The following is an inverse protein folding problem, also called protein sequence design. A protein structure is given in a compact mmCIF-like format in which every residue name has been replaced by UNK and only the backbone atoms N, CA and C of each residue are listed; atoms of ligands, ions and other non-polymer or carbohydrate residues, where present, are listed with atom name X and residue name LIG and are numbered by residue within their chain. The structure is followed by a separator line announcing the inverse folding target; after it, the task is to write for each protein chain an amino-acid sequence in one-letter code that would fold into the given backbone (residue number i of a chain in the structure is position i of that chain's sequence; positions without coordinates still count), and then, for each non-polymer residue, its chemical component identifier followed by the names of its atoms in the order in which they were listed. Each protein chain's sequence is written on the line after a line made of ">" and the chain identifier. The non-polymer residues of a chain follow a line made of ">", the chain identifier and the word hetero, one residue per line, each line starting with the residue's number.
data_IF_225994659251
#
_entry.id   IF_225994659251
#
_cell.length_a   1.000
_cell.length_b   1.000
_cell.length_c   1.000
_cell.angle_alpha   90.00
_cell.angle_beta   90.00
_cell.angle_gamma   90.00
#
_symmetry.space_group_name_H-M   'P 1'
#
loop_
_entity.id
_entity.type
_entity.pdbx_description
1 polymer ?
#
# COMPACT_ATOMS: atom_id res chain seq x y z
N UNK A 1 -37.07 11.10 -54.99
CA UNK A 1 -37.60 11.93 -53.71
C UNK A 1 -37.28 10.40 -52.36
N UNK A 2 -36.39 10.84 -51.32
CA UNK A 2 -36.45 10.01 -50.72
C UNK A 2 -34.99 10.32 -49.51
N UNK A 3 -34.43 11.77 -49.30
CA UNK A 3 -33.12 12.33 -48.68
C UNK A 3 -33.20 11.45 -47.30
N UNK A 4 -32.27 10.65 -47.07
CA UNK A 4 -32.16 10.12 -46.04
C UNK A 4 -30.80 10.78 -45.26
N UNK A 5 -31.31 11.68 -43.99
CA UNK A 5 -30.44 12.94 -42.97
C UNK A 5 -30.09 11.83 -42.16
N UNK A 6 -28.81 11.37 -41.85
CA UNK A 6 -27.86 11.29 -41.03
C UNK A 6 -27.42 11.95 -40.44
N UNK A 7 -28.23 12.43 -39.21
CA UNK A 7 -27.47 13.61 -37.75
C UNK A 7 -26.79 12.74 -36.98
N UNK A 8 -25.64 14.24 -37.00
CA UNK A 8 -24.39 13.81 -36.19
C UNK A 8 -24.68 13.47 -34.74
N UNK A 9 -24.90 12.26 -34.47
CA UNK A 9 -25.73 12.35 -32.96
C UNK A 9 -23.89 12.00 -31.86
N UNK A 10 -23.45 12.96 -31.61
CA UNK A 10 -22.69 12.96 -30.30
C UNK A 10 -22.93 12.09 -29.49
N UNK A 11 -22.12 10.50 -29.16
CA UNK A 11 -22.51 9.82 -27.76
C UNK A 11 -21.14 9.71 -27.61
N UNK A 12 -20.61 9.82 -26.27
CA UNK A 12 -19.04 9.63 -25.86
C UNK A 12 -18.95 8.11 -26.05
N UNK A 13 -17.92 7.28 -26.29
CA UNK A 13 -16.99 6.47 -25.68
C UNK A 13 -16.66 6.21 -25.15
N UNK A 14 -16.37 6.40 -23.89
CA UNK A 14 -15.15 6.15 -23.06
C UNK A 14 -14.52 4.61 -23.64
N UNK A 15 -13.39 4.34 -23.39
CA UNK A 15 -12.46 3.24 -22.74
C UNK A 15 -13.36 2.18 -23.62
N UNK A 16 -13.05 1.79 -25.36
CA UNK A 16 -13.14 0.17 -25.35
C UNK A 16 -11.87 -0.27 -25.31
N UNK A 17 -11.53 -0.59 -24.05
CA UNK A 17 -10.05 -1.58 -24.04
C UNK A 17 -10.52 -2.90 -24.84
N UNK A 18 -9.88 -3.38 -25.38
CA UNK A 18 -9.91 -4.48 -26.15
C UNK A 18 -9.64 -5.83 -24.63
N UNK A 19 -11.14 -6.40 -24.72
CA UNK A 19 -11.26 -7.49 -24.78
C UNK A 19 -11.70 -8.65 -25.92
N UNK A 20 -10.74 -8.73 -26.89
CA UNK A 20 -11.14 -9.41 -28.33
C UNK A 20 -10.69 -10.88 -28.47
N UNK A 21 -11.45 -11.44 -26.79
CA UNK A 21 -10.65 -13.11 -26.94
C UNK A 21 -12.69 -13.07 -26.37
N UNK A 22 -13.48 -13.67 -27.45
CA UNK A 22 -13.41 -14.91 -28.32
C UNK A 22 -14.16 -14.98 -29.44
N UNK A 23 -15.25 -13.68 -30.10
CA UNK A 23 -15.89 -13.54 -30.77
C UNK A 23 -16.00 -13.07 -32.02
N UNK A 24 -14.56 -13.23 -32.15
CA UNK A 24 -14.14 -12.47 -33.46
C UNK A 24 -13.34 -13.07 -34.57
N UNK A 25 -13.81 -15.19 -34.98
CA UNK A 25 -13.58 -15.11 -36.06
C UNK A 25 -14.76 -15.20 -37.06
N UNK A 26 -15.59 -14.96 -36.47
CA UNK A 26 -17.06 -14.78 -37.35
C UNK A 26 -17.40 -13.51 -37.89
N UNK A 27 -17.34 -12.47 -36.67
CA UNK A 27 -17.55 -11.14 -37.23
C UNK A 27 -16.59 -10.03 -37.75
N UNK A 28 -15.30 -10.59 -37.84
CA UNK A 28 -14.43 -9.90 -38.86
C UNK A 28 -14.13 -10.31 -40.22
N UNK A 29 -14.23 -11.83 -40.37
CA UNK A 29 -14.36 -12.42 -41.81
C UNK A 29 -15.74 -11.85 -42.83
N UNK A 30 -17.22 -12.03 -41.47
CA UNK A 30 -18.19 -11.02 -42.57
C UNK A 30 -17.76 -9.28 -43.19
N UNK A 31 -17.22 -8.73 -41.88
CA UNK A 31 -16.65 -7.53 -42.51
C UNK A 31 -15.85 -7.19 -43.63
N UNK A 32 -14.54 -7.99 -43.01
CA UNK A 32 -14.04 -8.29 -44.53
C UNK A 32 -14.28 -8.87 -45.70
N UNK A 33 -15.74 -9.56 -45.44
CA UNK A 33 -16.34 -10.10 -46.95
C UNK A 33 -16.89 -8.83 -47.68
N UNK A 34 -17.96 -8.42 -46.78
CA UNK A 34 -18.60 -7.27 -47.46
C UNK A 34 -17.69 -5.83 -48.00
N UNK A 35 -16.59 -5.65 -47.32
CA UNK A 35 -15.74 -4.71 -47.61
C UNK A 35 -14.50 -4.97 -48.92
N UNK A 36 -15.07 -6.42 -48.88
CA UNK A 36 -14.08 -6.91 -50.18
C UNK A 36 -14.77 -7.30 -51.48
N UNK A 37 -16.64 -7.28 -51.49
CA UNK A 37 -17.28 -6.99 -52.24
C UNK A 37 -17.84 -5.46 -52.65
N UNK A 38 -17.91 -5.08 -51.72
CA UNK A 38 -18.32 -3.14 -51.87
C UNK A 38 -16.70 -2.67 -53.03
N UNK A 39 -15.50 -3.03 -52.25
CA UNK A 39 -14.73 -2.31 -53.44
C UNK A 39 -13.62 -3.49 -53.60
N UNK A 40 -13.71 -4.21 -55.12
CA UNK A 40 -13.45 -5.31 -55.79
C UNK A 40 -11.74 -4.67 -55.80
N UNK A 41 -10.95 -3.87 -55.96
CA UNK A 41 -9.98 -3.50 -56.36
C UNK A 41 -9.20 -3.64 -55.05
N UNK A 42 -7.90 -4.55 -55.13
CA UNK A 42 -7.39 -4.56 -53.44
C UNK A 42 -6.51 -3.35 -53.11
N UNK A 43 -6.28 -2.73 -54.57
CA UNK A 43 -4.99 -1.22 -54.40
C UNK A 43 -6.06 -0.40 -54.30
N UNK A 44 -7.48 -0.24 -54.08
CA UNK A 44 -8.50 0.77 -53.37
C UNK A 44 -8.52 0.20 -52.17
N UNK A 45 -8.81 -1.01 -52.27
CA UNK A 45 -9.04 -0.91 -50.51
C UNK A 45 -7.90 -1.00 -49.89
N UNK A 46 -6.76 -1.35 -50.28
CA UNK A 46 -5.56 -1.12 -49.17
C UNK A 46 -5.21 1.15 -49.20
N UNK A 47 -5.63 1.69 -50.12
CA UNK A 47 -5.21 2.90 -50.51
C UNK A 47 -6.44 3.63 -49.19
N UNK A 48 -7.74 2.87 -49.07
CA UNK A 48 -8.53 3.69 -48.09
C UNK A 48 -8.27 3.34 -46.94
N UNK A 49 -7.41 2.24 -46.73
CA UNK A 49 -7.17 1.31 -45.18
C UNK A 49 -6.06 2.48 -45.06
N UNK A 50 -4.81 2.23 -45.79
CA UNK A 50 -3.76 3.47 -45.39
C UNK A 50 -4.15 4.96 -45.23
N UNK A 51 -5.41 5.50 -45.86
CA UNK A 51 -5.65 6.81 -45.70
C UNK A 51 -6.27 6.97 -44.59
N UNK A 52 -7.12 5.54 -43.79
CA UNK A 52 -7.64 5.83 -42.52
C UNK A 52 -7.01 5.45 -41.17
N UNK A 53 -5.64 4.59 -41.70
CA UNK A 53 -4.55 4.59 -40.73
C UNK A 53 -3.82 5.86 -40.16
N UNK A 54 -3.43 6.73 -41.44
CA UNK A 54 -2.67 8.00 -41.57
C UNK A 54 -3.54 8.89 -40.72
N UNK A 55 -5.02 8.77 -40.85
CA UNK A 55 -5.70 10.26 -40.58
C UNK A 55 -6.03 10.03 -38.98
N UNK A 56 -6.19 8.48 -38.62
CA UNK A 56 -6.49 8.71 -37.32
C UNK A 56 -5.15 8.63 -36.49
N UNK A 57 -4.25 8.70 -37.15
CA UNK A 57 -2.80 8.59 -36.38
C UNK A 57 -2.43 10.13 -36.25
N UNK A 58 -2.66 10.93 -37.44
CA UNK A 58 -2.48 12.07 -37.22
C UNK A 58 -3.65 13.19 -36.00
N UNK A 59 -4.99 12.18 -36.28
CA UNK A 59 -5.96 12.87 -35.62
C UNK A 59 -5.34 12.59 -34.16
N UNK A 60 -5.06 11.42 -33.36
CA UNK A 60 -4.56 11.65 -32.25
C UNK A 60 -3.41 12.15 -31.86
N UNK A 61 -2.65 12.32 -32.67
CA UNK A 61 -1.47 13.32 -32.73
C UNK A 61 -1.70 14.67 -32.61
N UNK A 62 -2.78 15.40 -33.15
CA UNK A 62 -3.22 17.10 -32.90
C UNK A 62 -4.34 16.66 -31.90
N UNK A 63 -4.99 15.55 -31.12
CA UNK A 63 -5.40 15.73 -29.78
C UNK A 63 -4.51 15.74 -28.77
N UNK A 64 -3.52 14.89 -28.88
CA UNK A 64 -2.41 14.95 -27.69
C UNK A 64 -1.39 16.66 -28.01
N UNK A 65 -1.12 17.00 -29.01
CA UNK A 65 -0.58 18.34 -29.27
C UNK A 65 -1.67 19.47 -28.59
N UNK A 66 -2.88 19.46 -29.14
CA UNK A 66 -3.89 20.34 -28.25
C UNK A 66 -4.15 20.25 -26.86
N UNK A 67 -4.17 19.06 -26.12
CA UNK A 67 -4.02 18.59 -25.46
C UNK A 67 -2.63 18.91 -24.30
N UNK A 68 -1.44 19.00 -24.55
CA UNK A 68 -0.58 19.60 -24.33
C UNK A 68 -0.58 21.30 -24.13
N UNK A 69 -1.27 22.32 -25.27
CA UNK A 69 -1.13 23.13 -25.57
C UNK A 69 -2.26 23.67 -24.70
N UNK A 70 -3.12 23.18 -24.03
CA UNK A 70 -4.41 23.48 -23.72
C UNK A 70 -3.82 23.33 -21.93
N UNK A 71 -2.98 22.44 -21.67
CA UNK A 71 -2.39 22.38 -20.08
C UNK A 71 -1.43 23.30 -20.11
N UNK A 72 -0.68 23.88 -20.81
CA UNK A 72 0.37 25.05 -21.24
C UNK A 72 -0.33 26.12 -20.83
N UNK A 73 -1.68 26.38 -21.30
CA UNK A 73 -2.03 27.66 -21.52
C UNK A 73 -2.68 27.82 -20.50
N UNK A 74 -3.38 26.80 -19.90
CA UNK A 74 -3.94 26.77 -18.13
C UNK A 74 -2.66 27.30 -17.50
N UNK A 75 -1.41 26.52 -17.46
CA UNK A 75 -0.58 27.36 -16.65
C UNK A 75 -0.19 28.84 -16.66
N UNK A 76 -0.51 29.34 -18.02
CA UNK A 76 -0.07 31.18 -18.01
C UNK A 76 -0.75 31.14 -17.71
N UNK A 77 -1.84 31.22 -17.57
CA UNK A 77 -3.13 31.77 -17.11
C UNK A 77 -3.26 31.65 -15.56
N UNK A 78 -2.64 30.41 -15.02
CA UNK A 78 -2.65 30.65 -13.57
C UNK A 78 -1.42 31.72 -13.21
N UNK A 79 0.01 31.36 -14.05
CA UNK A 79 0.67 32.86 -13.99
C UNK A 79 0.29 34.06 -13.53
N UNK A 80 -0.67 34.36 -14.92
CA UNK A 80 -0.67 35.89 -14.30
C UNK A 80 -1.81 35.91 -13.29
N UNK A 81 -2.57 35.31 -13.12
CA UNK A 81 -3.39 35.15 -11.58
C UNK A 81 -2.23 35.53 -10.77
N UNK A 82 -1.36 34.83 -10.80
CA UNK A 82 0.04 34.43 -9.29
C UNK A 82 0.73 35.79 -9.43
N UNK A 83 0.93 36.32 -11.08
CA UNK A 83 1.26 38.30 -10.65
C UNK A 83 1.11 39.04 -10.51
N UNK A 84 -0.20 38.89 -9.62
CA UNK A 84 -0.30 40.47 -8.61
C UNK A 84 0.00 40.07 -7.48
N UNK A 85 0.40 38.59 -6.88
CA UNK A 85 1.41 38.31 -5.60
C UNK A 85 2.44 37.75 -5.89
N UNK A 86 3.40 38.03 -7.53
CA UNK A 86 4.98 37.55 -7.60
C UNK A 86 5.28 38.65 -8.09
N UNK A 87 6.89 38.96 -7.58
CA UNK A 87 7.11 39.84 -8.68
C UNK A 87 8.47 39.03 -9.19
N UNK A 88 9.71 39.96 -9.59
CA UNK A 88 10.58 39.76 -10.51
C UNK A 88 11.92 38.97 -9.52
N UNK A 89 11.67 38.72 -7.93
CA UNK A 89 12.35 37.86 -7.30
C UNK A 89 12.32 36.80 -6.68
N UNK A 90 10.46 36.34 -7.04
CA UNK A 90 9.79 35.27 -6.90
C UNK A 90 10.72 33.89 -7.60
N UNK A 91 11.04 33.14 -6.48
CA UNK A 91 11.91 31.95 -7.12
C UNK A 91 10.55 30.77 -7.61
N UNK A 92 10.88 29.90 -7.92
CA UNK A 92 9.96 28.44 -8.13
C UNK A 92 9.54 28.22 -7.18
N UNK A 93 9.84 28.06 -5.92
CA UNK A 93 9.54 27.16 -4.89
C UNK A 93 8.89 27.88 -4.02
N UNK A 94 8.94 29.38 -3.77
CA UNK A 94 7.67 30.55 -3.45
C UNK A 94 6.59 30.00 -4.09
N UNK A 95 6.68 29.92 -5.73
CA UNK A 95 5.59 29.76 -6.33
C UNK A 95 4.99 28.54 -6.18
N UNK A 96 5.39 27.41 -5.77
CA UNK A 96 5.39 26.24 -5.90
C UNK A 96 4.51 25.55 -4.58
N UNK A 97 4.90 26.57 -3.35
CA UNK A 97 4.69 26.71 -2.17
C UNK A 97 3.19 27.26 -1.90
N UNK A 98 2.80 28.11 -2.73
CA UNK A 98 1.68 28.72 -2.86
C UNK A 98 0.43 28.67 -3.76
N UNK A 99 1.14 27.97 -5.04
CA UNK A 99 0.08 27.36 -6.34
C UNK A 99 0.44 26.25 -6.57
N UNK A 100 0.92 25.32 -5.87
CA UNK A 100 1.86 23.79 -6.33
C UNK A 100 0.29 23.74 -5.74
N UNK A 101 -0.87 23.82 -5.20
CA UNK A 101 -1.70 22.92 -4.72
C UNK A 101 -3.03 23.14 -5.65
N UNK A 102 -2.65 24.54 -6.58
CA UNK A 102 -3.70 24.31 -7.79
C UNK A 102 -4.56 23.26 -9.01
N UNK A 103 -5.86 23.41 -8.80
CA UNK A 103 -6.14 22.22 -9.78
C UNK A 103 -5.86 21.81 -10.73
N UNK A 104 -5.11 22.77 -11.28
CA UNK A 104 -4.69 22.66 -12.33
C UNK A 104 -3.33 22.67 -12.78
N UNK A 105 -2.67 22.85 -11.65
CA UNK A 105 -1.11 22.38 -11.33
C UNK A 105 -1.37 20.65 -11.28
N UNK A 106 -1.57 20.41 -9.83
CA UNK A 106 -2.25 18.66 -9.46
C UNK A 106 -2.58 18.00 -10.53
N UNK A 107 -3.60 18.64 -11.51
CA UNK A 107 -4.34 17.77 -12.46
C UNK A 107 -3.01 17.37 -13.71
N UNK A 108 -2.34 18.10 -13.97
CA UNK A 108 -0.80 17.82 -14.44
C UNK A 108 -0.01 17.16 -14.04
N UNK A 109 0.46 17.20 -12.53
CA UNK A 109 1.10 16.34 -11.91
C UNK A 109 0.44 14.94 -11.86
N UNK A 110 -0.75 14.61 -11.19
CA UNK A 110 -0.92 13.14 -11.18
C UNK A 110 -0.91 12.99 -12.45
N UNK A 111 -1.82 13.64 -13.71
CA UNK A 111 -1.62 12.71 -15.13
C UNK A 111 -0.07 12.10 -15.38
N UNK A 112 0.96 13.17 -14.69
CA UNK A 112 2.09 12.70 -15.17
C UNK A 112 2.48 11.34 -14.10
N UNK A 113 2.31 11.96 -13.29
CA UNK A 113 2.37 10.45 -11.63
C UNK A 113 2.23 8.99 -12.36
N UNK A 114 0.76 9.41 -13.19
CA UNK A 114 -0.14 8.30 -13.37
C UNK A 114 0.42 7.46 -14.73
N UNK A 115 0.96 7.94 -15.68
CA UNK A 115 1.34 7.79 -16.90
C UNK A 115 2.71 7.06 -16.41
N UNK A 116 3.61 7.85 -15.52
CA UNK A 116 5.11 6.93 -14.71
C UNK A 116 4.88 5.66 -14.19
N UNK A 117 3.64 5.44 -13.40
CA UNK A 117 3.00 4.33 -12.45
C UNK A 117 2.61 3.41 -13.56
N UNK A 118 2.17 3.72 -14.34
CA UNK A 118 1.90 2.79 -15.79
C UNK A 118 3.30 1.86 -16.75
N UNK A 119 4.39 2.86 -17.11
CA UNK A 119 5.20 2.80 -17.04
C UNK A 119 6.19 1.54 -16.57
N UNK A 120 6.32 1.77 -15.17
CA UNK A 120 6.97 1.20 -13.83
C UNK A 120 6.42 -0.29 -13.86
N UNK A 121 4.59 0.01 -14.00
CA UNK A 121 3.89 -1.33 -14.05
C UNK A 121 4.18 -2.42 -15.09
N UNK A 122 3.98 -1.83 -16.37
CA UNK A 122 4.77 -2.77 -17.64
C UNK A 122 6.03 -3.40 -17.75
N UNK A 123 6.67 -2.09 -16.95
CA UNK A 123 8.10 -3.02 -16.84
C UNK A 123 8.19 -3.95 -16.18
N UNK A 124 7.60 -3.82 -14.77
CA UNK A 124 7.77 -5.20 -13.92
C UNK A 124 6.97 -6.04 -14.18
N UNK A 125 5.84 -5.93 -15.23
CA UNK A 125 5.28 -7.54 -16.22
C UNK A 125 6.24 -7.89 -16.95
N UNK A 126 7.15 -7.42 -17.88
CA UNK A 126 7.80 -8.14 -18.36
C UNK A 126 8.73 -8.93 -17.49
N UNK A 127 9.20 -8.34 -16.53
CA UNK A 127 10.47 -8.72 -16.01
C UNK A 127 9.73 -9.74 -14.97
N UNK A 128 7.88 -10.09 -14.88
CA UNK A 128 7.51 -11.31 -14.05
C UNK A 128 7.24 -12.22 -15.45
N UNK A 129 7.02 -11.65 -16.21
CA UNK A 129 6.62 -12.68 -17.93
C UNK A 129 8.64 -13.82 -18.14
N UNK A 130 9.52 -13.12 -17.72
CA UNK A 130 11.13 -13.59 -17.64
C UNK A 130 11.34 -14.62 -16.42
N UNK A 131 11.67 -16.05 -17.31
CA UNK A 131 11.91 -17.02 -16.73
C UNK A 131 13.31 -17.18 -16.20
N UNK A 132 14.47 -16.22 -16.82
CA UNK A 132 15.54 -16.07 -16.20
C UNK A 132 16.11 -15.16 -15.75
N UNK A 133 14.51 -14.34 -14.96
CA UNK A 133 14.88 -13.88 -13.36
C UNK A 133 14.85 -14.72 -12.09
N UNK A 134 15.30 -14.22 -11.17
CA UNK A 134 15.37 -15.18 -9.92
C UNK A 134 15.61 -13.99 -8.43
N UNK A 135 15.06 -14.68 -7.68
CA UNK A 135 15.46 -13.78 -6.80
C UNK A 135 16.86 -12.99 -5.90
N UNK A 136 18.23 -13.99 -7.11
CA UNK A 136 19.37 -13.80 -6.77
C UNK A 136 19.67 -12.91 -7.98
N UNK A 137 18.82 -12.60 -9.36
CA UNK A 137 19.51 -12.37 -10.37
C UNK A 137 20.11 -10.95 -10.41
N UNK A 138 21.28 -10.67 -11.08
CA UNK A 138 21.60 -9.26 -11.22
C UNK A 138 21.10 -8.55 -12.72
N UNK A 139 21.06 -7.16 -12.10
CA UNK A 139 20.82 -6.68 -13.54
C UNK A 139 21.20 -6.85 -15.12
N UNK A 140 22.95 -6.39 -14.45
CA UNK A 140 23.99 -6.61 -15.50
C UNK A 140 24.15 -7.15 -16.62
N UNK A 141 23.34 -9.34 -15.91
CA UNK A 141 23.54 -10.44 -16.55
C UNK A 141 22.09 -10.23 -17.34
N UNK A 142 21.16 -9.55 -17.07
CA UNK A 142 19.88 -10.03 -17.49
C UNK A 142 19.14 -8.84 -18.45
N UNK A 143 19.89 -7.62 -18.41
CA UNK A 143 19.26 -6.34 -19.18
C UNK A 143 19.12 -6.85 -20.87
N UNK A 144 19.82 -7.41 -21.23
CA UNK A 144 20.10 -7.32 -22.69
C UNK A 144 19.14 -8.40 -23.57
N UNK A 145 18.47 -9.35 -22.60
CA UNK A 145 17.60 -10.37 -22.74
C UNK A 145 16.14 -9.38 -23.37
N UNK A 146 16.03 -7.79 -22.54
CA UNK A 146 14.77 -7.09 -22.54
C UNK A 146 15.28 -6.30 -23.50
N UNK A 147 16.31 -5.96 -24.78
CA UNK A 147 16.53 -4.67 -25.09
C UNK A 147 15.24 -4.27 -26.51
N UNK A 148 14.82 -5.65 -27.07
CA UNK A 148 14.12 -5.71 -27.71
C UNK A 148 12.68 -4.79 -27.71
N UNK A 149 12.14 -5.49 -26.40
CA UNK A 149 10.64 -5.11 -25.54
C UNK A 149 10.27 -3.67 -25.39
N UNK A 150 9.13 -3.26 -26.29
CA UNK A 150 8.24 -1.89 -26.71
C UNK A 150 8.40 -1.57 -25.05
N UNK A 151 8.28 -2.31 -23.69
CA UNK A 151 8.09 -2.10 -22.16
C UNK A 151 9.51 -1.62 -21.53
N UNK A 152 10.15 -2.13 -21.75
CA UNK A 152 11.75 -1.79 -21.91
C UNK A 152 12.32 -0.52 -22.50
N UNK A 153 12.03 -0.57 -23.74
CA UNK A 153 11.97 0.84 -24.05
C UNK A 153 11.82 1.95 -23.72
N UNK A 154 10.64 2.06 -23.25
CA UNK A 154 9.45 3.00 -23.00
C UNK A 154 10.01 3.50 -21.63
N UNK A 155 10.86 2.97 -20.65
CA UNK A 155 11.14 3.22 -19.39
C UNK A 155 12.90 3.73 -19.67
N UNK A 156 12.81 4.90 -19.04
CA UNK A 156 14.09 5.77 -18.54
C UNK A 156 15.38 4.76 -18.51
N UNK A 157 16.35 5.12 -18.97
CA UNK A 157 17.70 4.34 -18.79
C UNK A 157 17.87 4.09 -16.94
N UNK A 158 17.94 5.38 -16.77
CA UNK A 158 18.64 5.67 -15.33
C UNK A 158 17.30 4.40 -14.35
N UNK A 159 16.24 4.86 -14.32
CA UNK A 159 15.06 4.36 -13.73
C UNK A 159 15.06 2.53 -13.94
N UNK A 160 15.53 2.23 -14.71
CA UNK A 160 15.89 0.68 -15.19
C UNK A 160 16.21 -0.24 -14.10
N UNK A 161 17.22 0.45 -13.31
CA UNK A 161 18.35 -0.74 -12.74
C UNK A 161 17.30 -0.71 -11.42
N UNK A 162 17.34 0.07 -11.12
CA UNK A 162 16.06 0.77 -9.53
C UNK A 162 14.91 0.24 -9.60
N UNK A 163 14.20 -0.15 -10.55
CA UNK A 163 13.05 -0.59 -10.79
C UNK A 163 13.30 -1.77 -10.45
N UNK A 164 14.41 -2.74 -11.27
CA UNK A 164 14.50 -3.85 -11.30
C UNK A 164 14.76 -4.29 -9.91
N UNK A 165 15.99 -3.67 -9.59
CA UNK A 165 16.23 -4.20 -8.05
C UNK A 165 15.18 -3.98 -6.75
N UNK A 166 14.07 -3.19 -7.12
CA UNK A 166 12.90 -3.00 -6.16
C UNK A 166 12.32 -4.45 -6.66
N UNK A 167 11.96 -4.66 -7.87
CA UNK A 167 11.39 -6.15 -8.57
C UNK A 167 12.12 -7.42 -7.66
N UNK A 168 13.22 -7.16 -7.58
CA UNK A 168 14.07 -8.02 -6.83
C UNK A 168 13.95 -8.28 -5.52
N UNK A 169 13.78 -7.34 -4.82
CA UNK A 169 13.91 -7.10 -3.44
C UNK A 169 12.32 -7.82 -3.04
N UNK A 170 10.97 -7.82 -4.03
CA UNK A 170 9.77 -8.07 -3.73
C UNK A 170 9.49 -9.09 -3.81
N UNK A 171 10.72 -9.99 -4.79
CA UNK A 171 10.79 -11.27 -5.31
C UNK A 171 11.41 -12.08 -4.03
N UNK A 172 12.41 -11.52 -3.13
CA UNK A 172 12.45 -12.25 -1.93
C UNK A 172 11.88 -12.26 -0.96
N UNK A 173 11.14 -10.84 -0.41
CA UNK A 173 10.45 -10.82 0.50
C UNK A 173 8.45 -11.80 0.34
N UNK A 174 8.37 -12.40 -1.10
CA UNK A 174 7.72 -13.33 -1.71
C UNK A 174 7.72 -14.58 -0.91
N UNK A 175 9.33 -14.59 -1.09
CA UNK A 175 9.46 -16.46 -1.22
C UNK A 175 9.44 -16.27 0.34
N UNK A 176 10.02 -15.23 1.08
CA UNK A 176 10.57 -15.34 2.76
C UNK A 176 8.85 -15.33 3.43
N UNK A 177 7.93 -14.96 2.77
CA UNK A 177 6.41 -14.73 3.15
C UNK A 177 6.22 -16.18 3.10
N UNK A 178 6.08 -16.70 1.96
CA UNK A 178 5.93 -18.45 1.84
C UNK A 178 6.29 -19.71 2.42
N UNK A 179 8.07 -19.09 2.46
CA UNK A 179 8.88 -19.89 3.60
C UNK A 179 7.69 -19.75 5.43
N UNK A 180 7.82 -18.81 5.61
CA UNK A 180 7.28 -18.71 6.78
C UNK A 180 5.54 -19.13 6.92
N UNK A 181 5.12 -18.98 5.89
CA UNK A 181 4.06 -19.66 6.00
C UNK A 181 3.68 -21.07 5.97
N UNK A 182 4.89 -21.53 5.00
CA UNK A 182 5.32 -23.16 4.89
C UNK A 182 5.37 -23.67 6.56
N UNK A 183 6.47 -22.85 7.07
CA UNK A 183 7.04 -23.41 8.44
C UNK A 183 5.52 -23.30 9.25
N UNK A 184 4.73 -22.21 9.36
CA UNK A 184 3.63 -22.13 10.27
C UNK A 184 2.92 -23.25 10.12
N UNK A 185 2.38 -23.61 8.70
CA UNK A 185 1.84 -24.96 8.54
C UNK A 185 2.01 -26.10 9.04
N UNK A 186 3.07 -26.27 8.84
CA UNK A 186 4.25 -27.69 9.51
C UNK A 186 3.97 -27.72 10.92
N UNK A 187 4.47 -26.67 11.65
CA UNK A 187 4.67 -26.64 13.08
C UNK A 187 3.04 -26.33 13.75
N UNK A 188 2.17 -26.11 12.86
CA UNK A 188 0.62 -26.32 13.38
C UNK A 188 -0.03 -27.56 13.13
N UNK A 189 0.39 -28.26 12.46
CA UNK A 189 0.02 -29.43 11.51
C UNK A 189 1.29 -30.61 13.12
N UNK A 190 2.20 -30.36 13.34
CA UNK A 190 3.17 -31.28 13.96
C UNK A 190 2.56 -30.94 15.68
N UNK A 191 1.93 -29.53 16.11
CA UNK A 191 1.08 -29.70 17.30
C UNK A 191 -0.33 -30.78 17.22
N UNK A 192 -0.73 -30.58 16.79
CA UNK A 192 -1.80 -31.41 16.70
C UNK A 192 -1.90 -33.29 16.44
N UNK A 193 -0.77 -33.36 15.57
CA UNK A 193 -0.19 -35.09 15.54
C UNK A 193 -0.03 -35.49 16.60
N UNK A 194 0.83 -34.70 18.07
CA UNK A 194 1.13 -34.94 19.18
C UNK A 194 0.15 -35.15 19.65
N UNK A 195 -1.18 -34.13 19.75
CA UNK A 195 -1.85 -34.23 20.89
C UNK A 195 -3.22 -35.12 20.66
N UNK A 196 -3.68 -35.46 19.35
CA UNK A 196 -4.66 -36.44 18.95
C UNK A 196 -4.60 -37.85 19.30
N UNK A 197 -3.22 -38.26 19.74
CA UNK A 197 -3.40 -39.44 20.64
C UNK A 197 -3.66 -39.59 21.76
N UNK A 198 -3.48 -38.83 22.43
CA UNK A 198 -3.93 -38.00 24.24
C UNK A 198 -5.16 -37.91 24.34
N UNK A 199 -5.87 -37.38 23.33
CA UNK A 199 -7.29 -37.53 23.29
C UNK A 199 -8.17 -38.32 22.72
N UNK A 200 -7.28 -38.88 21.64
CA UNK A 200 -8.47 -40.76 21.53
C UNK A 200 -8.11 -41.83 22.52
N UNK A 201 -7.26 -41.67 23.62
CA UNK A 201 -6.96 -42.77 24.64
C UNK A 201 -8.18 -41.81 26.05
N UNK A 202 -8.52 -41.16 26.26
CA UNK A 202 -9.29 -40.21 26.81
C UNK A 202 -10.56 -41.26 27.04
N UNK A 203 -10.40 -42.03 28.33
CA UNK A 203 -11.34 -43.10 28.42
C UNK A 203 -13.39 -42.89 29.04
N UNK A 204 -13.18 -41.62 29.26
CA UNK A 204 -14.53 -40.98 28.90
C UNK A 204 -14.82 -41.16 27.38
N UNK A 205 -14.15 -41.11 26.53
CA UNK A 205 -14.64 -40.62 25.19
C UNK A 205 -14.95 -39.64 24.74
N UNK A 206 -14.92 -38.87 25.66
CA UNK A 206 -15.78 -37.00 25.70
C UNK A 206 -14.70 -36.03 23.45
N UNK A 207 -13.71 -36.65 23.37
CA UNK A 207 -13.11 -36.18 21.97
C UNK A 207 -13.70 -36.93 20.71
N UNK A 208 -14.36 -38.25 21.05
CA UNK A 208 -14.75 -38.90 20.04
C UNK A 208 -16.40 -38.43 19.54
N UNK A 209 -16.36 -37.45 18.84
CA UNK A 209 -18.21 -37.10 18.68
C UNK A 209 -18.25 -37.59 16.51
N UNK A 210 -18.74 -38.86 16.99
CA UNK A 210 -19.64 -39.53 15.54
C UNK A 210 -20.01 -38.28 14.06
N UNK A 211 -20.23 -37.18 14.77
CA UNK A 211 -20.76 -35.88 13.97
C UNK A 211 -19.95 -34.74 13.60
N UNK A 212 -18.68 -35.19 13.96
CA UNK A 212 -17.63 -34.20 14.24
C UNK A 212 -16.42 -34.81 12.62
N UNK A 213 -16.07 -34.21 12.07
CA UNK A 213 -15.10 -34.31 10.87
C UNK A 213 -13.67 -33.96 11.58
N UNK A 214 -12.55 -35.36 11.45
CA UNK A 214 -11.53 -35.11 11.96
C UNK A 214 -10.79 -33.85 11.65
N UNK A 215 -10.85 -33.13 10.67
CA UNK A 215 -10.84 -31.59 10.30
C UNK A 215 -11.51 -30.49 10.84
N UNK A 216 -12.57 -30.81 11.34
CA UNK A 216 -13.33 -29.33 12.24
C UNK A 216 -12.73 -29.92 13.35
N UNK A 217 -12.65 -31.31 14.25
CA UNK A 217 -12.23 -31.23 15.40
C UNK A 217 -10.51 -30.98 15.56
N UNK A 218 -9.73 -31.09 14.28
CA UNK A 218 -8.27 -30.48 14.45
C UNK A 218 -8.52 -28.72 14.79
N UNK A 219 -9.49 -28.12 13.69
CA UNK A 219 -9.64 -27.18 13.95
C UNK A 219 -10.27 -26.47 15.21
N UNK A 220 -11.16 -26.73 15.87
CA UNK A 220 -11.63 -26.39 17.25
C UNK A 220 -10.49 -26.77 18.36
N UNK A 221 -9.62 -27.56 18.45
CA UNK A 221 -8.61 -27.93 19.19
C UNK A 221 -7.42 -26.50 19.17
N UNK A 222 -7.55 -26.04 17.84
CA UNK A 222 -6.20 -24.93 17.52
C UNK A 222 -7.31 -23.80 18.34
N UNK A 223 -8.50 -23.33 17.69
CA UNK A 223 -8.70 -22.48 18.04
C UNK A 223 -9.14 -22.26 19.77
N UNK A 224 -9.14 -23.56 20.36
CA UNK A 224 -9.16 -23.41 22.00
C UNK A 224 -7.84 -23.28 22.31
N UNK A 225 -6.85 -24.02 21.96
CA UNK A 225 -5.57 -23.76 22.32
C UNK A 225 -4.81 -22.38 22.15
N UNK A 226 -5.55 -21.45 21.14
CA UNK A 226 -5.31 -19.76 20.85
C UNK A 226 -6.07 -19.47 21.76
N UNK A 227 -7.34 -19.61 21.83
CA UNK A 227 -8.10 -18.67 23.36
C UNK A 227 -7.11 -18.90 24.70
N UNK A 228 -6.75 -19.93 24.86
CA UNK A 228 -6.08 -20.45 25.92
C UNK A 228 -4.68 -19.61 26.23
N UNK A 229 -4.19 -19.26 24.96
CA UNK A 229 -2.91 -18.53 25.39
C UNK A 229 -3.38 -17.24 25.05
N UNK A 230 -4.08 -16.70 24.52
CA UNK A 230 -4.33 -15.20 24.39
C UNK A 230 -5.08 -14.75 25.31
N UNK A 231 -5.93 -15.73 26.50
CA UNK A 231 -6.03 -15.51 27.61
C UNK A 231 -5.06 -15.20 28.93
N UNK A 232 -4.04 -16.09 28.36
CA UNK A 232 -2.62 -15.75 29.24
C UNK A 232 -2.17 -14.65 29.09
N UNK A 233 -2.14 -14.15 28.19
CA UNK A 233 -1.53 -13.06 27.34
C UNK A 233 -2.27 -11.61 28.48
N UNK A 234 -3.63 -11.69 28.24
CA UNK A 234 -4.70 -10.77 28.65
C UNK A 234 -4.39 -10.67 29.95
N UNK A 235 -4.05 -11.90 30.91
CA UNK A 235 -4.36 -11.82 32.19
C UNK A 235 -2.41 -11.56 32.63
N UNK A 236 -1.54 -11.79 31.74
CA UNK A 236 -0.31 -11.34 31.63
C UNK A 236 -0.24 -9.99 31.97
N UNK A 237 -1.13 -8.95 30.68
CA UNK A 237 -1.02 -7.32 30.66
C UNK A 237 -1.92 -6.95 31.77
N UNK A 238 -3.09 -7.57 32.07
CA UNK A 238 -3.43 -7.32 33.55
C UNK A 238 -2.34 -6.61 35.22
N UNK A 239 -1.68 -8.16 34.90
CA UNK A 239 -1.15 -8.08 36.04
C UNK A 239 0.07 -7.11 35.54
N UNK A 240 0.81 -6.73 34.65
CA UNK A 240 1.48 -5.78 34.21
C UNK A 240 1.07 -4.36 34.86
N UNK A 241 -0.13 -4.16 34.25
CA UNK A 241 -0.95 -3.17 35.00
C UNK A 241 -1.50 -2.44 36.17
N UNK A 242 -1.39 -3.69 36.82
CA UNK A 242 -1.66 -3.79 38.14
C UNK A 242 -0.46 -3.73 39.29
N UNK A 243 0.83 -4.32 38.50
CA UNK A 243 1.89 -4.11 39.14
C UNK A 243 3.32 -3.18 38.83
N UNK A 244 3.14 -2.98 37.52
CA UNK A 244 4.06 -2.21 37.22
C UNK A 244 3.49 -0.63 37.13
N UNK A 245 2.60 0.09 37.82
CA UNK A 245 1.94 1.38 38.01
C UNK A 245 3.20 2.29 37.88
N UNK A 246 2.96 3.83 37.31
CA UNK A 246 3.19 5.29 37.36
C UNK A 246 4.63 5.14 38.36
N UNK A 247 4.07 4.80 39.81
CA UNK A 247 4.98 5.03 40.91
C UNK A 247 6.37 3.65 41.05
N UNK A 248 5.80 2.90 40.60
CA UNK A 248 6.46 1.65 40.44
C UNK A 248 7.66 1.81 39.26
N UNK A 249 7.02 2.08 37.72
CA UNK A 249 7.82 2.73 37.01
C UNK A 249 8.92 3.79 36.97
N UNK A 250 8.79 4.72 38.13
CA UNK A 250 9.28 6.11 38.52
C UNK A 250 10.81 6.03 39.20
N UNK A 251 10.21 4.35 40.06
CA UNK A 251 11.91 3.88 41.08
C UNK A 251 12.52 3.86 40.13
N UNK A 252 13.80 4.23 40.50
CA UNK A 252 15.19 4.25 40.12
C UNK A 252 16.25 3.56 41.40
N UNK A 253 17.06 2.68 40.90
CA UNK A 253 17.99 1.86 41.52
C UNK A 253 19.07 2.41 41.52
N UNK A 254 20.18 2.33 42.12
CA UNK A 254 21.28 2.85 42.17
C UNK A 254 22.04 2.76 40.93
N UNK A 255 21.91 1.89 40.50
CA UNK A 255 22.20 1.67 38.70
C UNK A 255 21.47 2.83 38.15
N UNK A 256 20.21 3.34 38.39
CA UNK A 256 19.41 3.82 37.33
C UNK A 256 18.76 2.97 36.65
N UNK A 257 17.89 1.66 36.62
CA UNK A 257 17.37 0.67 36.26
C UNK A 257 16.19 0.94 36.63
N UNK A 258 14.97 0.87 36.38
CA UNK A 258 13.58 0.91 36.48
C UNK A 258 12.80 -0.01 36.08
N UNK A 259 11.50 -0.53 36.58
CA UNK A 259 10.68 -1.37 36.04
C UNK A 259 10.20 -1.13 34.15
N UNK A 260 10.13 0.05 33.46
CA UNK A 260 10.09 -0.12 32.48
C UNK A 260 11.21 0.25 31.50
N UNK A 261 12.55 -0.28 32.13
CA UNK A 261 13.17 0.39 30.97
C UNK A 261 14.65 -1.09 31.52
N UNK A 262 14.03 -2.02 32.11
CA UNK A 262 14.96 -3.89 32.88
C UNK A 262 13.99 -4.51 33.31
N UNK A 263 13.89 -5.73 32.16
CA UNK A 263 13.24 -6.69 32.64
C UNK A 263 13.42 -7.34 33.70
N UNK A 264 15.03 -7.46 33.81
CA UNK A 264 15.20 -8.16 34.95
C UNK A 264 14.71 -7.64 36.41
N UNK A 265 14.53 -6.46 36.33
CA UNK A 265 14.00 -5.36 37.50
C UNK A 265 12.21 -5.93 37.34
N UNK A 266 11.78 -5.29 35.48
CA UNK A 266 10.56 -5.56 35.93
C UNK A 266 9.96 -6.87 36.56
N UNK A 267 10.97 -8.17 36.12
CA UNK A 267 10.77 -9.38 36.78
C UNK A 267 10.59 -9.61 37.89
N UNK A 268 11.23 -8.72 39.16
CA UNK A 268 11.20 -9.49 40.02
C UNK A 268 9.89 -8.93 40.92
N UNK A 269 9.05 -8.38 40.18
CA UNK A 269 7.94 -8.31 40.80
C UNK A 269 7.05 -8.93 40.69
N UNK A 270 7.37 -9.55 39.38
CA UNK A 270 6.11 -10.34 38.67
C UNK A 270 6.19 -11.62 38.84
N UNK A 271 6.73 -12.23 39.51
CA UNK A 271 7.33 -13.99 39.32
C UNK A 271 6.79 -14.56 40.67
N UNK A 272 5.63 -13.91 41.50
CA UNK A 272 5.01 -14.49 42.55
C UNK A 272 4.05 -15.03 42.08
N UNK A 273 3.13 -14.11 40.98
CA UNK A 273 1.85 -13.99 40.39
C UNK A 273 1.63 -15.78 39.78
N UNK A 274 0.74 -15.61 40.02
CA UNK A 274 0.07 -17.36 39.17
C UNK A 274 -0.28 -16.92 37.67
N UNK A 275 -0.58 -15.37 36.90
CA UNK A 275 -0.45 -15.15 35.41
C UNK A 275 0.78 -15.12 35.03
N UNK A 276 2.06 -14.67 35.69
CA UNK A 276 3.29 -15.20 34.99
C UNK A 276 3.62 -16.23 34.70
N UNK A 277 3.67 -16.99 35.85
CA UNK A 277 3.68 -19.01 35.58
C UNK A 277 2.62 -19.22 34.06
N UNK A 278 1.65 -19.01 34.27
CA UNK A 278 1.39 -19.25 33.16
C UNK A 278 1.19 -19.40 31.49
N UNK A 279 2.02 -18.12 31.23
CA UNK A 279 2.25 -17.37 30.15
C UNK A 279 3.81 -18.55 29.81
N UNK A 280 3.80 -18.74 28.10
CA UNK A 280 5.39 -19.32 28.23
C UNK A 280 6.70 -18.39 28.21
N UNK A 281 7.44 -19.03 28.91
CA UNK A 281 8.99 -17.98 29.00
C UNK A 281 9.20 -17.10 27.78
N UNK A 282 9.17 -17.54 26.79
CA UNK A 282 9.63 -17.09 25.30
C UNK A 282 8.74 -15.57 24.72
N UNK A 283 7.91 -15.41 25.21
CA UNK A 283 7.09 -14.56 24.88
C UNK A 283 7.13 -13.20 26.13
N UNK A 284 7.54 -13.53 27.49
CA UNK A 284 7.08 -12.75 28.64
C UNK A 284 7.89 -11.19 28.46
N UNK A 285 9.01 -11.00 27.97
CA UNK A 285 9.74 -10.06 27.63
C UNK A 285 9.24 -8.87 26.45
N UNK A 286 8.64 -9.95 25.34
CA UNK A 286 8.11 -9.17 24.31
C UNK A 286 6.98 -8.92 24.54
N UNK A 287 6.10 -9.24 25.36
CA UNK A 287 4.58 -8.30 25.75
C UNK A 287 5.20 -7.25 26.75
N UNK A 288 6.52 -7.56 28.09
CA UNK A 288 6.48 -6.33 28.69
C UNK A 288 7.15 -5.15 27.77
N UNK A 289 8.25 -5.25 27.06
CA UNK A 289 8.59 -4.43 26.09
C UNK A 289 7.66 -3.59 25.52
N UNK A 290 6.72 -3.83 24.62
CA UNK A 290 5.47 -3.33 24.48
C UNK A 290 4.70 -2.81 25.36
N UNK A 291 4.08 -3.29 26.47
CA UNK A 291 3.50 -2.74 27.67
C UNK A 291 4.51 -1.32 28.16
N UNK A 292 6.11 -1.43 28.65
CA UNK A 292 7.05 -0.40 29.23
C UNK A 292 7.13 0.62 27.89
N UNK A 293 6.61 0.49 26.27
CA UNK A 293 7.13 1.66 25.38
C UNK A 293 5.64 2.37 25.48
N UNK A 294 4.69 1.44 25.99
CA UNK A 294 3.29 2.36 25.82
C UNK A 294 3.15 3.01 26.91
N UNK A 295 3.81 2.41 27.96
CA UNK A 295 3.52 3.04 29.79
C UNK A 295 4.44 4.83 29.36
N UNK A 296 5.87 4.66 28.97
CA UNK A 296 6.61 5.38 28.37
C UNK A 296 5.89 6.32 27.85
N UNK A 297 5.33 6.54 26.52
CA UNK A 297 4.27 7.19 25.37
C UNK A 297 3.08 7.85 26.61
N UNK A 298 2.75 7.19 27.67
CA UNK A 298 1.88 7.83 28.36
C UNK A 298 2.07 8.90 29.49
N UNK A 299 3.19 8.56 30.05
CA UNK A 299 3.50 9.29 30.89
C UNK A 299 4.49 10.49 30.07
N UNK A 300 4.82 10.36 28.79
CA UNK A 300 5.34 11.83 28.19
C UNK A 300 4.34 12.44 27.59
N UNK A 301 3.13 12.03 27.36
CA UNK A 301 1.71 12.67 26.65
C UNK A 301 1.87 13.44 28.55
N UNK A 302 1.36 12.72 29.18
CA UNK A 302 0.75 13.64 30.74
C UNK A 302 1.33 15.03 31.06
N UNK A 303 3.08 14.66 30.66
CA UNK A 303 3.73 16.04 30.94
C UNK A 303 4.00 16.56 30.01
N UNK A 304 3.41 16.75 29.00
CA UNK A 304 3.32 17.65 27.76
C UNK A 304 2.02 18.60 27.95
N UNK A 305 0.56 17.47 28.66
CA UNK A 305 -0.07 18.05 28.64
C UNK A 305 -0.60 19.34 29.99
N UNK A 306 0.17 19.12 30.76
CA UNK A 306 1.09 19.43 32.08
C UNK A 306 1.51 20.86 32.21
N UNK A 307 2.59 20.84 31.37
CA UNK A 307 3.12 22.21 30.58
C UNK A 307 2.14 22.89 29.55
N UNK A 308 1.37 22.77 29.01
CA UNK A 308 0.30 23.48 27.62
C UNK A 308 -0.90 24.09 28.99
N UNK A 309 -1.13 23.48 29.96
CA UNK A 309 -2.10 23.87 31.11
C UNK A 309 -1.33 25.14 31.71
N UNK A 310 -0.49 24.85 32.57
CA UNK A 310 0.84 25.90 32.93
C UNK A 310 1.23 27.44 32.12
N UNK A 311 1.24 26.51 30.38
CA UNK A 311 1.54 28.38 29.86
C UNK A 311 0.31 29.05 29.63
N UNK A 312 -1.25 28.43 29.66
CA UNK A 312 -2.33 28.56 29.44
C UNK A 312 -3.11 29.44 30.81
N UNK A 313 -2.46 29.13 31.70
CA UNK A 313 -3.48 29.98 32.95
C UNK A 313 -1.97 30.88 33.63
N UNK A 314 -1.02 31.19 33.01
CA UNK A 314 -0.26 32.68 32.98
C UNK A 314 -0.32 33.97 31.98
N UNK A 315 -1.71 33.75 31.71
CA UNK A 315 -2.14 34.70 30.81
C UNK A 315 -3.12 35.75 31.94
N UNK A 316 -2.63 36.67 32.61
CA UNK A 316 -3.99 37.57 32.90
C UNK A 316 -4.45 37.99 32.25
N UNK A 317 -5.49 38.95 32.12
CA UNK A 317 -5.99 39.39 31.29
C UNK A 317 -5.82 41.20 31.18
N UNK A 318 -5.03 41.93 30.40
CA UNK A 318 -5.05 43.21 30.85
C UNK A 318 -5.86 43.95 30.81
N UNK A 319 -6.89 44.41 31.41
CA UNK A 319 -7.38 45.61 31.95
C UNK A 319 -6.50 47.03 31.50
N UNK A 320 -6.61 47.69 30.69
CA UNK A 320 -6.24 49.24 30.46
C UNK A 320 -7.17 49.37 30.06
N UNK A 321 -8.20 50.62 30.94
CA UNK A 321 -8.74 51.15 30.52
C UNK A 321 -7.88 52.53 31.30
N UNK A 322 -7.95 53.62 31.01
CA UNK A 322 -7.00 55.28 31.44
C UNK A 322 -8.55 55.73 31.91
N UNK A 323 -8.22 56.21 33.22
CA UNK A 323 -9.47 57.59 33.67
C UNK A 323 -9.74 58.58 33.19
N UNK A 324 -10.75 58.85 32.12
CA UNK A 324 -11.22 60.02 31.84
C UNK A 324 -11.50 61.02 33.01
N UNK A 325 -10.87 62.31 32.93
CA UNK A 325 -11.14 63.12 33.55
C UNK A 325 -11.66 64.21 33.56
N UNK A 326 -12.75 64.90 33.71
CA UNK A 326 -13.75 65.64 33.44
C UNK A 326 -14.26 65.67 32.31
#
# INVERSE_FOLDING_TARGET
>A
MGAVVMTNEKRGMGRLKLTLEETVKGGLKGWIYIYSKAIPSHSTRRAIFDHYVRTRAEEERKEKRAALKAAVEAYKELLEEASEDINQKTDYQEFKRKWGADTRVKAVQEKVQSMRKAVIANFKSMLRESKDITSTSRWAKVKENFRSDPRYKAMKHEERETIFNEYIVELKSAEQEAEQAAKAKVDEQASWTESKPKLEKDPQGRARNPDLGQGDAEKLFRDHVKDLYERCVRDFRALLSEVITPEVAARTTAEGKTAINSWSEAKGHLRSDLRYNKLPSKDKESIWRRYADDLTRKLRQSDTKEKDKSDTDGKQPRSSDPPRRR
#
